data_IF_043143364665
#
_entry.id   IF_043143364665
#
_cell.length_a   1.000
_cell.length_b   1.000
_cell.length_c   1.000
_cell.angle_alpha   90.00
_cell.angle_beta   90.00
_cell.angle_gamma   90.00
#
_symmetry.space_group_name_H-M   'P 1'
#
loop_
_entity.id
_entity.type
_entity.pdbx_description
1 polymer ?
#
# COMPACT_ATOMS: atom_id res chain seq x y z
N UNK A 1 -19.90 7.45 3.29
CA UNK A 1 -18.24 7.23 3.28
C UNK A 1 -17.70 5.54 3.91
N UNK A 2 -17.66 4.93 2.44
CA UNK A 2 -17.09 3.62 2.78
C UNK A 2 -15.21 4.26 2.86
N UNK A 3 -14.66 3.82 3.97
CA UNK A 3 -13.11 3.63 4.85
C UNK A 3 -12.52 3.02 3.46
N UNK A 4 -10.84 3.60 3.04
CA UNK A 4 -10.42 2.81 2.21
C UNK A 4 -9.68 1.77 2.59
N UNK A 5 -9.59 1.56 4.08
CA UNK A 5 -9.12 0.81 4.89
C UNK A 5 -10.22 -0.04 5.93
N UNK A 6 -9.80 -1.62 5.69
CA UNK A 6 -10.72 -2.51 6.57
C UNK A 6 -9.84 -3.16 7.26
N UNK A 7 -10.10 -3.35 8.52
CA UNK A 7 -9.81 -4.41 9.72
C UNK A 7 -10.14 -5.89 9.49
N UNK A 8 -9.15 -6.60 9.40
CA UNK A 8 -9.29 -8.22 8.77
C UNK A 8 -8.00 -9.09 9.59
N UNK A 9 -8.42 -10.04 9.80
CA UNK A 9 -7.51 -10.81 10.74
C UNK A 9 -6.22 -10.97 9.74
N UNK A 10 -5.26 -11.68 10.27
CA UNK A 10 -4.09 -11.98 9.20
C UNK A 10 -4.41 -13.23 8.26
N UNK A 11 -5.12 -13.91 8.94
CA UNK A 11 -5.34 -15.61 8.53
C UNK A 11 -6.36 -14.77 7.04
N UNK A 12 -7.72 -14.50 7.45
CA UNK A 12 -8.58 -14.11 6.71
C UNK A 12 -8.04 -12.86 5.35
N UNK A 13 -7.12 -12.32 5.48
CA UNK A 13 -5.92 -11.56 5.18
C UNK A 13 -5.30 -12.52 3.59
N UNK A 14 -4.54 -13.50 4.79
CA UNK A 14 -3.76 -14.49 3.59
C UNK A 14 -4.77 -15.14 3.10
N UNK A 15 -6.12 -15.97 3.17
CA UNK A 15 -6.76 -16.45 2.81
C UNK A 15 -7.61 -16.06 1.78
N UNK A 16 -7.84 -14.78 1.59
CA UNK A 16 -8.60 -13.78 0.61
C UNK A 16 -8.18 -13.11 -0.14
N UNK A 17 -7.26 -12.79 0.06
CA UNK A 17 -6.07 -11.89 -0.81
C UNK A 17 -5.07 -12.29 -1.31
N UNK A 18 -4.38 -13.35 -0.69
CA UNK A 18 -3.20 -13.58 -1.14
C UNK A 18 -3.07 -14.89 -2.16
N UNK A 19 -2.93 -15.14 -3.58
CA UNK A 19 -2.88 -15.88 -4.13
C UNK A 19 -2.45 -17.12 -3.52
N UNK A 20 -3.01 -18.23 -4.07
CA UNK A 20 -2.19 -19.70 -3.85
C UNK A 20 -0.85 -19.60 -3.86
N UNK A 21 -0.07 -20.10 -2.59
CA UNK A 21 1.04 -20.70 -3.50
C UNK A 21 1.33 -21.14 -4.73
N UNK A 22 2.01 -21.01 -5.50
CA UNK A 22 2.22 -22.23 -6.82
C UNK A 22 3.85 -22.79 -6.22
N UNK A 23 3.91 -23.49 -6.93
CA UNK A 23 5.39 -24.11 -6.73
C UNK A 23 6.79 -23.84 -6.78
N UNK A 24 6.28 -22.12 -7.29
CA UNK A 24 7.34 -21.33 -7.78
C UNK A 24 7.39 -20.45 -6.71
N UNK A 25 6.62 -20.07 -5.72
CA UNK A 25 6.48 -19.08 -4.77
C UNK A 25 5.72 -19.72 -3.23
N UNK A 26 6.69 -19.79 -2.51
CA UNK A 26 6.16 -20.55 -1.01
C UNK A 26 4.68 -18.84 -0.25
N UNK A 27 4.43 -19.79 0.37
CA UNK A 27 3.42 -18.52 1.06
C UNK A 27 4.12 -18.05 1.99
N UNK A 28 4.56 -17.07 2.14
CA UNK A 28 5.15 -16.03 3.18
C UNK A 28 4.93 -16.48 4.60
N UNK A 29 5.74 -16.57 5.67
CA UNK A 29 5.20 -16.62 6.92
C UNK A 29 4.24 -15.60 8.05
N UNK A 30 3.11 -16.29 8.15
CA UNK A 30 2.34 -15.16 8.91
C UNK A 30 3.07 -14.00 10.20
N UNK A 31 3.87 -14.88 10.71
CA UNK A 31 4.53 -14.25 12.00
C UNK A 31 5.17 -13.21 11.02
N UNK A 32 5.90 -13.14 9.78
CA UNK A 32 6.86 -11.93 9.42
C UNK A 32 6.00 -11.10 8.84
N UNK A 33 4.47 -11.55 8.22
CA UNK A 33 3.52 -10.24 8.41
C UNK A 33 3.02 -9.35 9.25
N UNK A 34 2.97 -10.28 10.70
CA UNK A 34 2.18 -9.59 11.44
C UNK A 34 3.56 -8.57 12.34
N UNK A 35 4.67 -9.31 12.13
CA UNK A 35 5.73 -8.29 12.90
C UNK A 35 5.73 -6.70 12.08
N UNK A 36 5.74 -6.82 10.90
CA UNK A 36 5.97 -6.00 9.71
C UNK A 36 4.95 -4.84 9.99
N UNK A 37 3.58 -5.06 10.06
CA UNK A 37 2.93 -3.94 10.47
C UNK A 37 2.97 -3.56 12.31
N UNK A 38 3.65 -3.51 12.74
CA UNK A 38 3.23 -3.32 14.19
C UNK A 38 3.72 -1.89 14.54
N UNK A 39 3.63 -1.13 13.77
CA UNK A 39 4.05 0.49 13.77
C UNK A 39 2.66 0.87 13.07
N UNK A 40 1.54 -0.02 12.62
CA UNK A 40 0.17 0.93 12.28
C UNK A 40 -0.83 0.88 13.39
N UNK A 41 -0.90 2.32 13.20
CA UNK A 41 -2.47 2.89 13.99
C UNK A 41 -3.83 1.91 14.43
N UNK A 42 -4.27 2.30 15.34
CA UNK A 42 -5.78 1.02 15.64
C UNK A 42 -6.86 1.95 15.26
N UNK A 43 -8.20 1.07 15.01
CA UNK A 43 -9.29 1.58 15.01
C UNK A 43 -9.73 2.93 14.67
N UNK A 44 -9.68 3.25 16.11
CA UNK A 44 -9.80 4.98 16.08
C UNK A 44 -9.18 6.19 15.23
N UNK A 45 -8.45 5.71 14.93
CA UNK A 45 -7.39 6.71 14.11
C UNK A 45 -8.44 7.55 12.68
N UNK A 46 -7.63 8.53 12.37
CA UNK A 46 -8.28 8.95 10.95
C UNK A 46 -7.66 8.64 9.99
N UNK A 47 -8.13 7.74 8.89
CA UNK A 47 -7.67 7.58 7.64
C UNK A 47 -6.71 7.60 7.15
N UNK A 48 -6.16 9.27 6.83
CA UNK A 48 -4.86 10.46 6.41
C UNK A 48 -3.48 9.97 7.67
N UNK A 49 -4.29 9.10 9.17
CA UNK A 49 -3.08 8.88 9.35
C UNK A 49 -2.02 7.45 9.74
N UNK A 50 -2.89 6.48 8.43
CA UNK A 50 -2.22 5.24 8.23
C UNK A 50 -1.45 5.40 6.88
N UNK A 51 -1.97 6.08 6.21
CA UNK A 51 -0.76 5.82 4.96
C UNK A 51 0.85 6.21 5.59
N UNK A 52 1.06 7.12 6.15
CA UNK A 52 2.42 7.37 6.46
C UNK A 52 3.18 6.34 7.16
N UNK A 53 2.75 5.62 8.16
CA UNK A 53 2.67 3.96 9.08
C UNK A 53 3.03 3.33 7.83
N UNK A 54 2.20 3.30 6.93
CA UNK A 54 1.88 2.07 6.19
C UNK A 54 3.22 2.25 5.19
N UNK A 55 3.46 2.99 4.46
CA UNK A 55 4.83 3.23 3.83
C UNK A 55 6.36 2.91 4.43
N UNK A 56 6.02 3.18 5.96
CA UNK A 56 7.38 2.90 6.56
C UNK A 56 7.43 1.34 6.89
N UNK A 57 6.18 0.60 7.05
CA UNK A 57 5.90 -0.78 7.31
C UNK A 57 6.24 -1.63 6.32
N UNK A 58 6.11 -0.95 5.30
CA UNK A 58 5.93 -1.81 3.96
C UNK A 58 7.30 -1.79 3.35
N UNK A 59 7.96 -0.24 3.15
CA UNK A 59 9.68 0.17 3.05
C UNK A 59 10.32 -0.89 4.14
N UNK A 60 10.56 -0.68 5.22
CA UNK A 60 11.21 -0.28 6.59
C UNK A 60 11.58 -2.12 6.39
N UNK A 61 10.43 -2.91 6.27
CA UNK A 61 10.78 -4.10 5.59
C UNK A 61 10.91 -5.02 4.14
N UNK A 62 11.36 -4.07 3.26
CA UNK A 62 11.13 -4.56 2.00
C UNK A 62 10.20 -5.13 1.87
N UNK A 63 9.08 -5.36 2.11
CA UNK A 63 8.35 -5.98 1.87
C UNK A 63 7.32 -6.19 0.27
N UNK A 64 7.85 -5.15 -0.81
CA UNK A 64 7.67 -5.09 -1.96
C UNK A 64 9.62 -5.04 -2.42
N UNK A 65 10.30 -6.01 -2.99
CA UNK A 65 11.33 -5.84 -3.63
C UNK A 65 11.66 -4.85 -4.89
N UNK A 66 12.08 -4.25 -5.33
CA UNK A 66 12.41 -3.42 -6.18
C UNK A 66 11.12 -2.19 -6.50
N UNK A 67 10.51 -2.14 -5.62
CA UNK A 67 8.95 -1.02 -5.47
C UNK A 67 9.20 -0.39 -4.40
N UNK A 68 8.97 1.04 -4.46
CA UNK A 68 9.06 1.75 -2.89
C UNK A 68 7.37 1.86 -2.89
N UNK A 69 6.98 2.16 -1.62
CA UNK A 69 5.59 2.75 -1.50
C UNK A 69 5.55 4.23 -1.47
N UNK A 70 5.25 5.09 -1.73
CA UNK A 70 4.83 6.75 -1.23
C UNK A 70 3.91 7.06 -1.26
N UNK A 71 3.40 8.19 -0.07
CA UNK A 71 2.29 9.27 -0.08
C UNK A 71 2.63 10.19 -1.73
N UNK A 72 0.88 9.96 -2.35
CA UNK A 72 0.61 10.89 -3.10
C UNK A 72 0.30 12.06 -2.99
N UNK A 73 0.29 13.29 -2.88
CA UNK A 73 0.21 14.36 -2.59
C UNK A 73 -0.97 15.03 -3.72
N UNK A 74 -1.16 14.24 -4.60
CA UNK A 74 -1.91 15.06 -5.82
C UNK A 74 -3.07 15.32 -5.56
N UNK A 75 -3.87 15.99 -6.30
CA UNK A 75 -5.27 16.43 -6.48
C UNK A 75 -5.93 15.11 -7.14
N UNK A 76 -7.01 14.83 -6.82
CA UNK A 76 -7.79 14.09 -7.76
C UNK A 76 -7.99 14.98 -9.23
N UNK A 77 -7.82 14.23 -10.23
CA UNK A 77 -8.28 14.08 -11.73
C UNK A 77 -9.50 14.60 -11.39
N UNK A 78 -10.23 16.32 -11.90
CA UNK A 78 -10.86 16.90 -11.69
C UNK A 78 -11.78 16.78 -13.22
N UNK A 79 -11.19 15.98 -14.27
CA UNK A 79 -11.87 15.92 -15.17
C UNK A 79 -12.17 14.72 -15.77
N UNK A 80 -11.66 13.96 -14.65
CA UNK A 80 -12.03 12.42 -14.85
C UNK A 80 -12.62 12.09 -13.39
N UNK A 81 -13.74 11.62 -13.16
CA UNK A 81 -14.66 11.49 -12.11
C UNK A 81 -14.74 9.91 -11.62
N UNK A 82 -14.65 9.59 -12.15
CA UNK A 82 -13.99 8.24 -12.08
C UNK A 82 -12.34 7.40 -11.55
N UNK A 83 -11.43 8.48 -11.82
CA UNK A 83 -9.97 8.28 -11.01
C UNK A 83 -10.25 9.20 -9.54
N UNK A 84 -10.43 8.51 -8.54
CA UNK A 84 -10.15 8.71 -7.26
C UNK A 84 -8.98 8.98 -7.13
N UNK A 85 -8.50 10.25 -5.88
CA UNK A 85 -7.45 10.53 -5.70
C UNK A 85 -7.03 9.20 -4.68
N UNK A 86 -5.61 8.79 -5.09
CA UNK A 86 -4.85 7.81 -4.49
C UNK A 86 -3.88 8.52 -3.55
N UNK A 87 -4.20 8.09 -2.31
CA UNK A 87 -2.95 9.04 -1.02
C UNK A 87 -1.79 8.14 -0.79
N UNK A 88 -1.52 6.77 -1.80
CA UNK A 88 0.07 6.03 -1.32
C UNK A 88 0.09 5.46 -2.63
N UNK A 89 1.10 5.36 -3.44
CA UNK A 89 1.36 4.14 -4.72
C UNK A 89 2.56 3.62 -4.39
N UNK A 90 2.24 2.18 -4.83
CA UNK A 90 4.05 1.69 -5.66
C UNK A 90 4.63 2.40 -6.57
N UNK A 91 5.88 2.46 -6.37
CA UNK A 91 6.47 3.26 -7.64
C UNK A 91 8.02 2.08 -7.76
N UNK A 92 7.83 1.58 -8.84
CA UNK A 92 9.40 1.16 -9.50
C UNK A 92 10.93 2.00 -8.80
N UNK A 93 11.68 1.22 -8.28
CA UNK A 93 12.26 2.13 -7.28
C UNK A 93 13.60 2.85 -8.90
N UNK A 94 13.18 2.28 -10.06
CA UNK A 94 13.52 3.02 -11.24
C UNK A 94 13.18 4.37 -11.12
N UNK A 95 11.89 4.88 -10.71
CA UNK A 95 10.79 5.76 -11.65
C UNK A 95 10.48 6.83 -10.74
N UNK A 96 11.18 6.66 -9.65
CA UNK A 96 11.05 7.76 -8.03
C UNK A 96 11.47 8.76 -8.71
N UNK A 97 10.85 9.96 -9.36
CA UNK A 97 11.37 11.48 -9.63
C UNK A 97 10.45 11.97 -8.13
N UNK A 98 11.46 12.44 -7.67
CA UNK A 98 10.91 13.51 -6.50
C UNK A 98 10.72 14.91 -7.03
N UNK A 99 9.71 15.38 -7.76
CA UNK A 99 10.10 16.40 -8.76
C UNK A 99 8.56 17.07 -8.26
N UNK A 100 7.67 16.37 -6.82
CA UNK A 100 6.40 16.66 -6.81
C UNK A 100 5.05 17.31 -7.66
N UNK A 101 5.17 16.03 -8.92
CA UNK A 101 4.59 16.71 -9.66
C UNK A 101 3.46 15.19 -10.05
N UNK A 102 2.41 14.96 -10.31
CA UNK A 102 1.58 13.91 -10.77
C UNK A 102 2.34 12.79 -11.31
N UNK A 103 2.32 11.66 -11.03
CA UNK A 103 3.19 10.19 -11.63
C UNK A 103 2.42 9.53 -11.99
N UNK A 104 1.30 10.01 -12.55
CA UNK A 104 -0.08 8.89 -12.97
C UNK A 104 0.19 7.64 -13.87
N UNK A 105 0.95 8.20 -14.95
CA UNK A 105 1.63 6.80 -15.61
C UNK A 105 2.80 5.39 -14.84
N UNK A 106 3.47 5.91 -14.08
CA UNK A 106 4.40 4.77 -13.74
C UNK A 106 3.52 4.52 -12.01
N UNK A 107 1.87 4.84 -11.51
CA UNK A 107 1.44 4.52 -10.71
C UNK A 107 0.89 3.39 -10.93
N UNK A 108 1.92 1.61 -10.69
CA UNK A 108 1.53 0.42 -10.53
C UNK A 108 1.06 0.00 -9.59
N UNK A 109 -0.60 0.41 -9.67
CA UNK A 109 -1.81 -0.28 -8.71
C UNK A 109 -2.31 0.73 -8.15
N UNK A 110 -3.63 1.27 -8.86
CA UNK A 110 -5.06 1.79 -8.49
C UNK A 110 -5.60 1.18 -7.16
#
# INVERSE_FOLDING_TARGET
MYGKFILTSVDDFIRNFVAEPSNAIPRPDPALWLAAFTGMPRNNTKENAFYAPLANCVNGRNLCPGYTLKLVYDRPDLDDPSKQKVDAALFSDSDVLDDGRPQWPVQEMW
#
